data_IF_021448738226
#
_entry.id   IF_021448738226
#
_cell.length_a   1.000
_cell.length_b   1.000
_cell.length_c   1.000
_cell.angle_alpha   90.00
_cell.angle_beta   90.00
_cell.angle_gamma   90.00
#
_symmetry.space_group_name_H-M   'P 1'
#
loop_
_entity.id
_entity.type
_entity.pdbx_description
1 polymer ?
#
# COMPACT_ATOMS: atom_id res chain seq x y z
N UNK A 1 7.85 -2.20 13.12
CA UNK A 1 6.90 -1.74 11.68
C UNK A 1 7.66 -2.22 10.53
N UNK A 2 8.95 -1.39 9.99
CA UNK A 2 9.27 -1.23 8.67
C UNK A 2 10.00 -2.68 8.63
N UNK A 3 10.39 -3.55 8.80
CA UNK A 3 10.62 -4.80 8.62
C UNK A 3 9.73 -6.17 8.13
N UNK A 4 8.63 -5.52 8.73
CA UNK A 4 7.08 -6.29 8.23
C UNK A 4 6.44 -5.74 6.47
N UNK A 5 6.77 -4.59 6.23
CA UNK A 5 7.00 -4.20 4.84
C UNK A 5 7.83 -4.56 3.63
N UNK A 6 6.78 -5.13 2.83
CA UNK A 6 7.36 -6.11 1.33
C UNK A 6 8.70 -4.33 1.00
N UNK A 7 9.73 -4.98 0.35
CA UNK A 7 10.79 -4.66 -0.33
C UNK A 7 9.93 -3.09 -1.35
N UNK A 8 8.68 -3.97 -2.15
CA UNK A 8 8.69 -3.71 -3.23
C UNK A 8 7.60 -2.30 -2.81
N UNK A 9 7.23 -2.12 -1.72
CA UNK A 9 6.35 -0.38 -1.19
C UNK A 9 7.26 0.20 -0.56
N UNK A 10 7.14 1.63 -1.57
CA UNK A 10 8.17 2.63 -1.29
C UNK A 10 7.57 4.13 -1.27
N UNK A 11 6.25 3.88 -0.58
CA UNK A 11 5.75 4.87 -0.50
C UNK A 11 5.67 5.20 1.19
N UNK A 12 5.82 6.50 1.71
CA UNK A 12 5.77 6.46 3.08
C UNK A 12 6.77 6.05 3.92
N UNK A 13 8.50 5.74 2.85
CA UNK A 13 9.74 4.88 3.56
C UNK A 13 10.84 5.65 3.27
N UNK A 14 11.21 5.74 4.75
CA UNK A 14 12.65 7.05 4.34
C UNK A 14 13.70 6.17 3.15
N UNK A 15 14.29 7.21 2.15
CA UNK A 15 15.01 6.59 1.23
C UNK A 15 14.57 6.41 0.02
N UNK A 16 13.36 6.15 -0.07
CA UNK A 16 12.63 6.00 -1.10
C UNK A 16 11.80 6.75 -1.95
N UNK A 17 12.26 7.08 -3.33
CA UNK A 17 11.32 8.05 -3.75
C UNK A 17 10.87 7.79 -5.18
N UNK A 18 9.62 8.46 -5.91
CA UNK A 18 9.06 8.20 -6.67
C UNK A 18 9.73 7.91 -7.67
N UNK A 19 11.13 8.38 -7.88
CA UNK A 19 12.08 8.48 -9.47
C UNK A 19 12.86 6.99 -9.32
N UNK A 20 12.91 6.93 -8.30
CA UNK A 20 13.52 5.46 -7.94
C UNK A 20 12.63 4.35 -8.53
N UNK A 21 11.48 4.53 -8.13
CA UNK A 21 10.32 3.11 -9.29
C UNK A 21 10.29 3.37 -10.35
N UNK A 22 10.07 4.75 -10.95
CA UNK A 22 10.02 5.08 -12.14
C UNK A 22 11.00 3.95 -12.89
N UNK A 23 12.31 4.71 -12.50
CA UNK A 23 13.55 3.91 -12.90
C UNK A 23 13.66 2.49 -12.55
N UNK A 24 12.77 2.09 -12.06
CA UNK A 24 12.91 0.37 -11.97
C UNK A 24 11.60 0.13 -13.05
N UNK A 25 10.63 1.11 -13.35
CA UNK A 25 9.79 0.70 -14.78
C UNK A 25 10.08 0.95 -16.08
N UNK A 26 10.99 1.91 -16.12
CA UNK A 26 11.83 2.25 -17.54
C UNK A 26 13.28 0.78 -17.31
N UNK A 27 13.53 0.88 -16.48
CA UNK A 27 14.71 -0.44 -16.67
C UNK A 27 13.94 -2.11 -16.98
N UNK A 28 12.52 -2.25 -16.24
CA UNK A 28 11.74 -3.52 -16.63
C UNK A 28 11.46 -3.54 -18.44
N UNK A 29 11.15 -1.96 -18.53
CA UNK A 29 10.59 -2.25 -20.09
C UNK A 29 11.87 -2.25 -21.33
N UNK A 30 13.08 -1.51 -20.44
CA UNK A 30 13.97 -1.59 -21.62
C UNK A 30 14.83 -3.14 -21.40
N UNK A 31 15.13 -3.96 -20.41
CA UNK A 31 15.06 -5.56 -20.58
C UNK A 31 14.22 -6.31 -21.29
N UNK A 32 12.46 -5.84 -21.14
CA UNK A 32 11.87 -6.98 -22.00
C UNK A 32 12.20 -6.56 -23.64
N UNK A 33 12.42 -5.22 -23.72
CA UNK A 33 13.24 -5.13 -25.13
C UNK A 33 14.16 -5.84 -25.89
N UNK A 34 15.63 -5.81 -24.95
CA UNK A 34 15.96 -7.14 -25.39
C UNK A 34 15.69 -8.44 -25.74
N UNK A 35 14.38 -8.93 -25.05
CA UNK A 35 14.13 -10.11 -25.05
C UNK A 35 12.85 -9.75 -26.28
N UNK A 36 13.17 -9.99 -27.41
CA UNK A 36 12.63 -9.98 -28.46
C UNK A 36 10.82 -11.01 -28.57
N UNK A 37 11.31 -11.66 -27.54
CA UNK A 37 10.30 -13.16 -27.72
C UNK A 37 9.05 -12.71 -26.66
N UNK A 38 9.05 -11.81 -25.60
CA UNK A 38 8.59 -11.50 -24.58
C UNK A 38 7.66 -9.98 -24.74
N UNK A 39 6.11 -10.51 -24.17
CA UNK A 39 5.45 -9.55 -24.50
C UNK A 39 5.23 -9.07 -22.54
N UNK A 40 5.24 -8.17 -22.34
CA UNK A 40 4.98 -7.64 -20.66
C UNK A 40 3.67 -7.06 -20.31
N UNK A 41 2.81 -7.66 -19.65
CA UNK A 41 1.48 -6.60 -19.71
C UNK A 41 1.43 -6.01 -18.10
N UNK A 42 1.36 -4.86 -18.40
CA UNK A 42 1.29 -3.70 -17.18
C UNK A 42 -0.26 -3.54 -16.50
N UNK A 43 -0.73 -3.68 -15.21
CA UNK A 43 -1.79 -3.34 -14.68
C UNK A 43 -1.49 -2.49 -13.57
N UNK A 44 -1.75 -1.02 -13.78
CA UNK A 44 -1.67 0.20 -12.82
C UNK A 44 -3.21 0.31 -11.99
N UNK A 45 -2.97 0.04 -10.89
CA UNK A 45 -3.91 0.41 -9.87
C UNK A 45 -4.14 1.38 -8.58
N UNK A 46 -4.66 2.26 -8.81
CA UNK A 46 -4.50 3.84 -7.83
C UNK A 46 -6.05 3.29 -7.00
N UNK A 47 -5.69 3.29 -5.93
CA UNK A 47 -6.82 2.61 -4.55
C UNK A 47 -7.56 4.16 -4.42
N UNK A 48 -8.66 4.18 -4.95
CA UNK A 48 -10.06 5.39 -4.48
C UNK A 48 -10.10 5.50 -3.32
N UNK A 49 -9.37 6.99 -2.77
CA UNK A 49 -10.16 7.19 -0.96
C UNK A 49 -9.64 6.25 -0.35
N UNK A 50 -8.44 6.16 -0.74
CA UNK A 50 -7.30 4.89 0.31
C UNK A 50 -7.15 5.23 1.67
N UNK A 51 -6.57 6.08 2.54
CA UNK A 51 -6.75 6.47 3.65
C UNK A 51 -8.51 6.58 4.33
N UNK A 52 -9.38 6.64 3.76
CA UNK A 52 -10.90 7.12 4.19
C UNK A 52 -11.27 5.75 4.17
N UNK A 53 -10.86 4.95 3.15
CA UNK A 53 -12.04 3.85 2.84
C UNK A 53 -11.31 2.59 3.84
N UNK A 54 -10.09 2.86 5.07
CA UNK A 54 -10.07 1.54 6.37
C UNK A 54 -10.11 1.32 7.10
N UNK A 55 -11.13 -0.20 7.19
CA UNK A 55 -11.88 -0.33 7.74
C UNK A 55 -11.26 -0.78 9.22
N UNK A 56 -11.99 -0.41 10.38
CA UNK A 56 -11.11 -0.44 11.77
C UNK A 56 -11.14 -1.71 12.16
N UNK A 57 -11.98 -2.61 11.85
CA UNK A 57 -12.14 -4.22 12.04
C UNK A 57 -11.16 -5.15 11.39
N UNK A 58 -10.85 -4.64 10.10
CA UNK A 58 -10.08 -5.58 9.66
C UNK A 58 -8.54 -4.81 9.82
N UNK A 59 -8.74 -3.53 10.12
CA UNK A 59 -7.05 -3.04 10.23
C UNK A 59 -6.83 -3.76 11.84
N UNK A 60 -7.57 -3.87 12.54
CA UNK A 60 -6.88 -4.36 14.16
C UNK A 60 -6.84 -6.13 14.05
N UNK A 61 -7.20 -6.66 13.11
CA UNK A 61 -6.85 -7.90 12.90
C UNK A 61 -5.63 -8.16 12.23
N UNK A 62 -5.55 -7.27 11.35
CA UNK A 62 -4.21 -7.31 10.46
C UNK A 62 -2.81 -7.29 11.49
N UNK A 63 -3.10 -5.99 12.42
CA UNK A 63 -2.06 -5.24 13.42
C UNK A 63 -1.80 -6.87 14.27
N UNK A 64 -2.96 -7.57 14.46
CA UNK A 64 -2.90 -8.76 15.54
C UNK A 64 -1.93 -9.68 14.30
N UNK A 65 -2.76 -10.15 13.06
CA UNK A 65 -1.53 -10.97 12.34
C UNK A 65 -0.25 -10.71 12.32
N UNK A 66 -0.26 -10.01 12.03
CA UNK A 66 1.51 -8.98 11.80
C UNK A 66 2.09 -8.99 13.23
N UNK A 67 1.52 -9.64 14.18
CA UNK A 67 2.57 -9.98 14.97
C UNK A 67 2.38 -8.57 16.28
N UNK A 68 1.84 -7.57 15.98
CA UNK A 68 1.94 -6.24 16.84
C UNK A 68 1.41 -6.26 18.24
N UNK A 69 2.27 -6.10 19.29
CA UNK A 69 1.77 -6.43 20.91
C UNK A 69 0.56 -5.85 21.13
N UNK A 70 -0.04 -6.58 22.21
CA UNK A 70 -2.16 -6.27 22.04
C UNK A 70 -1.60 -5.13 22.90
N UNK A 71 -0.93 -4.40 23.47
CA UNK A 71 -1.33 -3.13 24.26
C UNK A 71 -0.97 -1.96 23.14
N UNK A 72 -0.49 -1.95 22.22
CA UNK A 72 0.04 -1.05 20.71
C UNK A 72 -1.84 -0.68 20.22
N UNK A 73 -2.05 -2.43 20.15
CA UNK A 73 -3.32 -2.60 18.70
C UNK A 73 -4.43 -1.88 20.11
N UNK A 74 -4.35 -2.19 21.00
CA UNK A 74 -5.30 -1.34 22.10
C UNK A 74 -5.16 0.23 22.06
N UNK A 75 -4.16 0.62 22.06
CA UNK A 75 -4.01 2.03 22.03
C UNK A 75 -4.15 2.89 20.87
N UNK A 76 -4.02 2.09 19.75
CA UNK A 76 -4.62 2.60 18.50
C UNK A 76 -6.26 2.26 18.49
N UNK A 77 -6.64 1.04 18.76
CA UNK A 77 -8.17 1.13 18.97
C UNK A 77 -8.75 2.39 19.53
N UNK A 78 -8.41 2.73 21.31
CA UNK A 78 -8.72 4.07 21.65
C UNK A 78 -8.73 5.13 21.17
N UNK A 79 -7.41 5.50 19.88
CA UNK A 79 -7.11 6.48 19.50
C UNK A 79 -7.71 6.86 18.23
N UNK A 80 -8.99 5.38 17.67
CA UNK A 80 -9.59 5.30 16.60
C UNK A 80 -11.11 5.16 16.56
N UNK A 81 -11.43 4.75 18.23
CA UNK A 81 -12.83 5.14 18.39
C UNK A 81 -13.65 5.80 19.27
N UNK A 82 -14.59 6.13 18.64
CA UNK A 82 -15.51 6.99 19.11
C UNK A 82 -14.93 8.53 18.27
N UNK A 83 -14.20 8.58 17.55
CA UNK A 83 -14.27 9.54 16.98
C UNK A 83 -15.29 10.61 16.71
N UNK A 84 -15.36 11.60 16.85
CA UNK A 84 -16.33 12.58 16.11
C UNK A 84 -15.69 13.70 15.49
N UNK A 85 -16.46 14.16 14.69
CA UNK A 85 -15.80 15.52 13.42
C UNK A 85 -16.96 16.22 13.10
N UNK A 86 -16.32 17.92 12.64
CA UNK A 86 -17.38 18.54 12.53
C UNK A 86 -16.34 19.19 11.64
N UNK A 87 -17.69 19.61 10.54
CA UNK A 87 -16.97 20.59 9.41
C UNK A 87 -17.37 22.02 9.31
N UNK A 88 -16.45 23.16 8.99
CA UNK A 88 -16.51 24.37 9.81
C UNK A 88 -16.34 24.97 8.02
N UNK A 89 -17.39 25.59 7.05
CA UNK A 89 -17.61 26.09 5.84
C UNK A 89 -17.72 28.03 6.71
N UNK A 90 -16.56 28.85 6.06
CA UNK A 90 -16.91 29.95 6.32
C UNK A 90 -17.38 29.96 8.30
N UNK A 91 -18.59 30.83 7.91
CA UNK A 91 -19.13 30.81 9.37
C UNK A 91 -19.85 30.23 9.82
N UNK A 92 -19.93 28.66 9.11
CA UNK A 92 -21.29 28.00 9.48
C UNK A 92 -20.55 26.56 9.82
N UNK A 93 -20.53 26.14 10.87
CA UNK A 93 -19.96 24.46 11.56
C UNK A 93 -21.09 23.48 11.67
N UNK A 94 -20.99 22.68 10.47
CA UNK A 94 -22.08 21.32 10.99
C UNK A 94 -22.25 20.88 12.12
N UNK A 95 -23.12 20.05 11.99
CA UNK A 95 -23.29 18.91 13.68
C UNK A 95 -22.39 18.33 13.56
N UNK A 96 -22.17 17.36 15.07
CA UNK A 96 -21.37 16.51 14.91
C UNK A 96 -21.44 15.26 14.25
N UNK A 97 -21.09 14.53 13.76
CA UNK A 97 -20.97 13.19 13.04
C UNK A 97 -19.93 12.41 13.56
N UNK A 98 -20.35 11.18 14.03
CA UNK A 98 -19.22 9.84 14.23
C UNK A 98 -18.04 9.58 13.11
N UNK A 99 -16.87 9.49 13.41
CA UNK A 99 -16.15 8.48 12.08
C UNK A 99 -16.21 7.00 12.17
N UNK A 100 -16.67 6.30 11.22
CA UNK A 100 -16.42 5.07 11.34
C UNK A 100 -15.73 4.08 10.64
N UNK A 101 -14.57 4.49 10.13
CA UNK A 101 -14.09 4.09 9.37
C UNK A 101 -12.71 5.54 8.58
N UNK A 102 -11.22 5.14 8.42
CA UNK A 102 -10.28 5.63 7.67
C UNK A 102 -9.43 6.04 8.35
N UNK A 103 -8.32 6.63 8.09
CA UNK A 103 -7.22 6.86 9.15
C UNK A 103 -6.98 8.65 8.71
N UNK A 104 -6.35 8.90 9.86
CA UNK A 104 -6.41 10.68 9.84
C UNK A 104 -5.65 11.15 8.84
N UNK A 105 -5.94 11.73 7.33
CA UNK A 105 -4.96 12.55 7.01
C UNK A 105 -4.21 13.47 7.56
N UNK A 106 -2.92 13.36 7.24
CA UNK A 106 -1.85 14.13 8.07
C UNK A 106 -1.62 14.16 9.49
N UNK A 107 -1.94 12.63 10.19
CA UNK A 107 -1.41 12.06 11.36
C UNK A 107 -0.01 11.39 10.95
N UNK A 108 0.70 11.48 11.47
CA UNK A 108 2.10 10.58 11.50
C UNK A 108 1.95 8.57 11.80
N UNK A 109 0.86 8.79 12.39
CA UNK A 109 0.32 7.23 12.18
C UNK A 109 -0.15 6.65 10.75
N UNK A 110 -1.20 7.33 10.01
CA UNK A 110 -1.65 7.31 9.10
C UNK A 110 -1.14 6.59 7.72
N UNK A 111 0.27 6.73 7.30
CA UNK A 111 0.97 6.31 6.46
C UNK A 111 1.66 4.73 6.62
N UNK A 112 1.91 4.59 7.85
CA UNK A 112 2.13 3.78 8.29
C UNK A 112 1.07 2.49 8.73
N UNK A 113 0.06 2.69 8.84
CA UNK A 113 -1.49 1.98 8.98
C UNK A 113 -2.03 1.67 7.80
N UNK A 114 -2.03 2.34 6.87
CA UNK A 114 -2.41 2.39 5.61
C UNK A 114 -1.31 1.39 4.60
N UNK A 115 0.05 1.77 4.86
CA UNK A 115 1.01 0.38 4.20
C UNK A 115 0.63 -0.98 4.71
N UNK A 116 0.82 -1.59 5.92
CA UNK A 116 0.63 -2.18 6.61
C UNK A 116 -0.81 -2.89 5.71
N UNK A 117 -1.91 -2.25 6.06
CA UNK A 117 -3.09 -2.32 5.56
C UNK A 117 -3.51 -3.00 4.08
N UNK A 118 -2.37 -2.09 3.19
CA UNK A 118 -1.89 -2.24 1.65
C UNK A 118 -1.53 -3.05 1.48
N UNK A 119 -0.30 -3.71 2.55
CA UNK A 119 0.45 -4.90 2.31
C UNK A 119 -0.25 -6.10 2.64
N UNK A 120 -1.38 -6.11 3.50
CA UNK A 120 -1.85 -7.26 3.85
C UNK A 120 -2.91 -7.72 2.82
N UNK A 121 -3.58 -6.48 1.79
CA UNK A 121 -4.46 -6.86 0.79
C UNK A 121 -3.47 -7.46 -0.67
N UNK A 122 -2.56 -7.35 -0.53
CA UNK A 122 -1.75 -7.68 -1.59
C UNK A 122 -1.16 -8.95 -1.15
N UNK A 123 -1.13 -9.35 0.12
CA UNK A 123 -0.68 -10.70 0.25
C UNK A 123 -2.13 -11.65 0.27
N UNK A 124 -3.05 -11.17 0.20
CA UNK A 124 -4.40 -12.09 0.22
C UNK A 124 -4.96 -12.18 -1.04
N UNK A 125 -4.18 -11.43 -1.82
CA UNK A 125 -4.63 -11.39 -3.34
C UNK A 125 -3.43 -12.69 -3.91
N UNK A 126 -2.82 -13.28 -3.19
CA UNK A 126 -1.96 -14.21 -3.69
C UNK A 126 -1.00 -13.83 -4.93
N UNK A 127 -0.59 -12.40 -4.76
CA UNK A 127 0.34 -12.60 -6.31
C UNK A 127 2.17 -12.49 -5.78
N UNK A 128 1.62 -14.09 -6.23
CA UNK A 128 2.88 -14.84 -6.09
C UNK A 128 4.30 -14.48 -6.60
N UNK A 129 5.32 -14.02 -6.04
CA UNK A 129 6.11 -13.31 -6.11
C UNK A 129 7.30 -14.50 -6.76
N UNK A 130 7.10 -15.63 -6.47
CA UNK A 130 7.51 -17.28 -6.57
C UNK A 130 7.91 -17.04 -8.20
N UNK A 131 6.83 -16.33 -9.14
CA UNK A 131 6.06 -16.98 -10.95
C UNK A 131 7.06 -15.45 -10.76
N UNK A 132 7.32 -14.26 -10.53
CA UNK A 132 7.78 -13.53 -11.02
C UNK A 132 9.14 -13.88 -11.91
N UNK A 133 9.62 -13.76 -13.17
CA UNK A 133 10.54 -13.91 -13.98
C UNK A 133 11.25 -12.49 -14.21
N UNK A 134 11.37 -11.57 -13.54
CA UNK A 134 12.07 -10.50 -13.65
C UNK A 134 12.61 -10.09 -12.10
N UNK A 135 14.15 -10.40 -12.07
CA UNK A 135 14.96 -10.39 -10.68
C UNK A 135 15.08 -8.79 -10.97
N UNK A 136 14.78 -7.56 -10.03
CA UNK A 136 15.42 -6.34 -9.34
C UNK A 136 16.24 -6.68 -8.03
N UNK A 137 17.59 -6.19 -8.31
CA UNK A 137 18.50 -6.23 -7.45
C UNK A 137 18.59 -7.72 -6.79
N UNK A 138 18.04 -9.03 -7.57
CA UNK A 138 18.42 -10.19 -6.79
C UNK A 138 17.16 -10.57 -6.70
N UNK A 139 16.32 -9.99 -6.32
CA UNK A 139 14.58 -10.41 -5.86
C UNK A 139 13.60 -10.55 -7.45
N UNK A 140 13.20 -11.70 -6.77
CA UNK A 140 11.98 -11.84 -7.85
C UNK A 140 10.71 -10.71 -7.45
N UNK A 141 10.39 -9.84 -8.53
CA UNK A 141 9.57 -8.91 -8.46
C UNK A 141 8.21 -8.83 -9.62
N UNK A 142 7.15 -9.28 -9.39
CA UNK A 142 6.08 -8.76 -10.23
C UNK A 142 4.92 -7.78 -9.69
N UNK A 143 5.18 -6.64 -8.43
CA UNK A 143 5.15 -5.54 -8.35
C UNK A 143 5.89 -4.51 -7.70
N UNK A 144 5.20 -3.12 -7.85
CA UNK A 144 5.97 -1.92 -7.49
C UNK A 144 4.78 -1.47 -7.01
N UNK A 145 4.85 -0.74 -5.31
CA UNK A 145 4.17 -0.11 -4.62
C UNK A 145 4.39 1.64 -4.82
N UNK A 146 3.97 2.36 -4.43
CA UNK A 146 4.46 3.70 -4.27
C UNK A 146 2.91 4.11 -3.47
N UNK A 147 3.18 4.27 -2.06
CA UNK A 147 1.70 4.14 -1.75
C UNK A 147 0.38 3.80 -1.71
N UNK A 148 -0.53 4.33 -2.45
CA UNK A 148 -2.07 3.76 -3.25
C UNK A 148 -1.62 4.05 -4.66
N UNK A 149 -0.61 4.21 -4.80
CA UNK A 149 -0.32 3.88 -6.23
C UNK A 149 0.49 2.10 -6.69
N UNK A 150 -0.18 1.23 -7.39
CA UNK A 150 0.21 -0.05 -7.20
C UNK A 150 0.89 -0.38 -8.72
N UNK A 151 1.75 -0.64 -9.53
CA UNK A 151 1.64 -1.77 -10.75
C UNK A 151 1.93 -2.92 -10.38
N UNK A 152 1.29 -3.47 -10.80
CA UNK A 152 1.88 -5.26 -11.10
C UNK A 152 2.03 -5.18 -12.59
N UNK A 153 2.89 -6.58 -12.96
CA UNK A 153 3.20 -7.21 -14.47
C UNK A 153 2.88 -8.64 -14.65
N UNK A 154 3.14 -8.70 -15.78
CA UNK A 154 3.07 -10.23 -16.01
C UNK A 154 3.54 -10.37 -17.05
N UNK A 155 4.31 -11.77 -17.57
CA UNK A 155 5.15 -11.80 -18.64
C UNK A 155 4.40 -12.76 -19.19
N UNK A 156 4.62 -13.35 -20.89
CA UNK A 156 3.56 -13.37 -22.04
C UNK A 156 4.35 -13.94 -22.88
N UNK A 157 5.10 -15.05 -22.82
CA UNK A 157 5.16 -16.00 -23.99
C UNK A 157 4.39 -15.80 -25.43
N UNK A 158 5.42 -15.40 -26.94
CA UNK A 158 4.49 -15.22 -27.70
C UNK A 158 4.60 -16.87 -28.41
N UNK A 159 3.29 -17.38 -28.06
CA UNK A 159 3.32 -18.47 -29.37
C UNK A 159 3.93 -18.52 -30.72
#
# INVERSE_FOLDING_TARGET
MNRELSGVQAGFRRRRRTRDQIANICWIIEKTREFQKINIYFCFIDYAKDLYCINYNKLWKILQEMGTPDHLTCLLWNLYTDQDATVRIRHKTTDWFQIGKGVCQGCILSPSLFNLYAEYIMWNARLDEAQAEIKIAGRNINNLRYADNSMLWQKVKRN
#
